data_IF_360883273323
#
_entry.id   IF_360883273323
#
_cell.length_a   1.000
_cell.length_b   1.000
_cell.length_c   1.000
_cell.angle_alpha   90.00
_cell.angle_beta   90.00
_cell.angle_gamma   90.00
#
_symmetry.space_group_name_H-M   'P 1'
#
loop_
_entity.id
_entity.type
_entity.pdbx_description
1 polymer ?
#
# COMPACT_ATOMS: atom_id res chain seq x y z
N UNK A 1 15.13 7.73 3.11
CA UNK A 1 14.09 8.62 3.92
C UNK A 1 13.08 8.43 2.61
N UNK A 2 12.84 9.41 1.28
CA UNK A 2 11.98 9.82 0.63
C UNK A 2 11.20 8.49 0.40
N UNK A 3 11.77 7.19 -0.41
CA UNK A 3 10.84 6.54 -0.82
C UNK A 3 10.23 5.15 0.44
N UNK A 4 10.56 5.73 1.73
CA UNK A 4 9.78 4.98 2.73
C UNK A 4 8.90 5.90 2.84
N UNK A 5 8.68 6.90 2.76
CA UNK A 5 7.52 8.28 2.98
C UNK A 5 6.25 7.86 2.17
N UNK A 6 6.75 7.66 0.91
CA UNK A 6 5.90 7.48 -0.03
C UNK A 6 5.01 6.44 -0.24
N UNK A 7 5.82 5.19 0.44
CA UNK A 7 5.15 4.00 0.56
C UNK A 7 4.11 4.24 1.83
N UNK A 8 4.57 4.82 3.03
CA UNK A 8 3.97 4.84 4.18
C UNK A 8 2.97 6.04 3.88
N UNK A 9 3.17 7.22 2.92
CA UNK A 9 1.83 7.66 2.51
C UNK A 9 0.43 6.76 1.96
N UNK A 10 0.67 5.99 0.87
CA UNK A 10 -0.17 5.34 -0.13
C UNK A 10 -0.74 4.67 1.12
N UNK A 11 0.20 4.06 1.95
CA UNK A 11 -0.73 2.86 3.07
C UNK A 11 -1.82 3.80 3.83
N UNK A 12 -1.14 5.08 4.55
CA UNK A 12 -2.06 5.62 5.25
C UNK A 12 -3.23 6.11 4.52
N UNK A 13 -3.08 6.75 2.94
CA UNK A 13 -3.89 6.61 1.94
C UNK A 13 -5.10 5.82 2.09
N UNK A 14 -4.54 4.75 1.68
CA UNK A 14 -5.33 3.10 1.52
C UNK A 14 -6.43 3.47 2.66
N UNK A 15 -5.37 3.19 3.91
CA UNK A 15 -5.99 2.84 5.76
C UNK A 15 -7.14 3.62 6.01
N UNK A 16 -7.14 5.16 5.49
CA UNK A 16 -8.30 5.92 5.70
C UNK A 16 -8.98 5.93 5.13
N UNK A 17 -9.28 4.99 3.96
CA UNK A 17 -10.63 4.73 3.10
C UNK A 17 -11.18 3.04 3.37
N UNK A 18 -10.01 2.02 4.04
CA UNK A 18 -10.53 0.77 4.03
C UNK A 18 -10.87 0.62 5.02
N UNK A 19 -10.48 1.31 6.43
CA UNK A 19 -11.18 1.38 7.82
C UNK A 19 -12.56 2.20 7.67
N UNK A 20 -13.36 3.05 7.23
CA UNK A 20 -14.56 3.23 6.77
C UNK A 20 -15.06 2.22 5.57
N UNK A 21 -14.92 1.91 5.01
CA UNK A 21 -16.02 1.01 4.45
C UNK A 21 -15.84 -0.07 5.03
N UNK A 22 -14.62 -0.58 5.62
CA UNK A 22 -15.22 -2.19 6.88
C UNK A 22 -15.97 -1.75 7.67
N UNK A 23 -16.29 -0.70 8.81
CA UNK A 23 -17.25 -0.44 9.19
C UNK A 23 -18.98 0.00 8.44
N UNK A 24 -18.86 0.42 7.17
CA UNK A 24 -20.22 0.89 6.90
C UNK A 24 -20.19 0.96 5.21
N UNK A 25 -20.09 -0.38 4.88
CA UNK A 25 -19.90 -0.56 3.29
C UNK A 25 -20.70 0.57 2.67
N UNK A 26 -20.87 1.02 1.52
CA UNK A 26 -21.56 2.17 0.82
C UNK A 26 -21.01 1.68 -0.78
N UNK A 27 -21.78 2.39 -1.98
CA UNK A 27 -21.42 2.11 -3.13
C UNK A 27 -20.14 3.12 -3.52
N UNK A 28 -19.97 4.40 -3.12
CA UNK A 28 -19.18 5.32 -2.95
C UNK A 28 -18.09 5.06 -1.93
N UNK A 29 -17.52 4.20 -1.12
CA UNK A 29 -16.86 3.71 -0.48
C UNK A 29 -16.54 2.66 -0.83
N UNK A 30 -17.25 1.98 -1.58
CA UNK A 30 -16.48 0.54 -2.64
C UNK A 30 -15.57 1.32 -3.90
N UNK A 31 -16.15 1.89 -4.46
CA UNK A 31 -15.60 2.57 -5.43
C UNK A 31 -14.27 3.28 -4.93
N UNK A 32 -14.35 3.90 -3.93
CA UNK A 32 -13.04 4.22 -3.81
C UNK A 32 -12.04 3.34 -2.83
N UNK A 33 -12.67 2.10 -2.18
CA UNK A 33 -11.72 1.02 -1.60
C UNK A 33 -10.92 0.51 -3.35
N UNK A 34 -11.62 0.41 -3.98
CA UNK A 34 -11.44 -0.54 -5.26
C UNK A 34 -10.48 0.06 -6.27
N UNK A 35 -10.63 1.19 -6.46
CA UNK A 35 -10.38 2.10 -7.72
C UNK A 35 -9.13 3.25 -7.05
N UNK A 36 -8.96 3.06 -5.40
CA UNK A 36 -7.59 4.13 -4.91
C UNK A 36 -7.25 3.39 -4.08
N UNK A 37 -7.64 3.26 -2.80
CA UNK A 37 -7.09 2.21 -1.82
C UNK A 37 -6.46 1.20 -2.50
N UNK A 38 -7.24 0.31 -2.87
CA UNK A 38 -6.24 -1.18 -3.50
C UNK A 38 -4.98 -1.00 -4.39
N UNK A 39 -5.06 -0.01 -5.26
CA UNK A 39 -3.72 0.19 -6.07
C UNK A 39 -3.11 0.93 -5.24
N UNK A 40 -2.99 1.88 -4.41
CA UNK A 40 -2.37 2.54 -2.91
C UNK A 40 -1.24 1.50 -2.74
N UNK A 41 -2.40 0.31 -2.16
CA UNK A 41 -1.65 -1.04 -1.23
C UNK A 41 -0.75 -1.63 -2.42
N UNK A 42 -1.32 -1.85 -3.33
CA UNK A 42 -0.37 -2.47 -4.23
C UNK A 42 1.05 -1.98 -4.75
N UNK A 43 0.59 -0.46 -5.19
CA UNK A 43 2.02 0.36 -5.21
C UNK A 43 3.15 0.08 -3.61
N UNK A 44 2.56 0.42 -2.83
CA UNK A 44 3.05 0.58 -1.68
C UNK A 44 3.76 -1.26 -1.36
N UNK A 45 2.89 -2.25 -1.56
CA UNK A 45 3.82 -3.50 -1.31
C UNK A 45 4.83 -4.05 -2.38
N UNK A 46 4.42 -3.67 -3.69
CA UNK A 46 5.70 -4.26 -4.46
C UNK A 46 6.81 -3.24 -4.52
N UNK A 47 6.61 -1.85 -4.14
CA UNK A 47 7.85 -0.96 -3.50
C UNK A 47 8.52 -1.84 -2.35
N UNK A 48 7.70 -2.07 -1.62
CA UNK A 48 8.72 -2.94 -0.52
C UNK A 48 9.16 -4.22 -0.86
N UNK A 49 8.63 -5.23 -1.64
CA UNK A 49 8.96 -5.86 -2.01
C UNK A 49 10.22 -6.29 -2.79
N UNK A 50 10.05 -5.27 -3.95
CA UNK A 50 11.39 -5.10 -4.48
C UNK A 50 12.60 -4.87 -3.96
N UNK A 51 12.19 -3.50 -2.77
CA UNK A 51 13.20 -3.76 -1.53
C UNK A 51 13.66 -4.04 -1.00
N UNK A 52 12.95 -5.63 -0.62
CA UNK A 52 13.49 -6.28 -0.01
C UNK A 52 14.26 -7.40 -0.74
N UNK A 53 13.87 -7.94 -1.47
CA UNK A 53 14.55 -8.78 -2.15
C UNK A 53 16.18 -7.81 -3.02
N UNK A 54 15.74 -6.49 -3.49
CA UNK A 54 17.22 -6.53 -3.08
C UNK A 54 18.10 -6.40 -2.13
N UNK A 55 18.23 -5.73 -0.98
CA UNK A 55 18.43 -6.17 0.08
C UNK A 55 19.02 -7.71 0.27
N UNK A 56 18.04 -8.48 0.48
CA UNK A 56 18.43 -9.43 0.63
C UNK A 56 19.42 -10.29 -0.29
N UNK A 57 19.47 -10.12 -2.00
CA UNK A 57 20.26 -10.37 -3.07
C UNK A 57 22.12 -9.24 -2.46
N UNK A 58 21.34 -8.22 -2.51
CA UNK A 58 22.94 -7.36 -1.66
C UNK A 58 23.72 -7.98 -0.64
N UNK A 59 23.13 -9.17 0.38
CA UNK A 59 23.32 -9.25 1.31
C UNK A 59 23.56 -10.89 1.73
N UNK A 60 23.39 -11.80 0.00
CA UNK A 60 23.48 -12.68 -0.37
C UNK A 60 22.91 -13.63 0.88
N UNK A 61 21.85 -13.44 1.42
CA UNK A 61 20.88 -14.33 1.48
C UNK A 61 20.32 -15.08 0.85
N UNK A 62 19.84 -14.70 -0.47
CA UNK A 62 18.84 -15.67 -1.76
C UNK A 62 19.72 -15.21 -2.87
#
# INVERSE_FOLDING_TARGET
MRKIFIESLFVIVGMAIAVPYIISPGPLLMFLFVFVAQPCFAVAIISAAIEIYRDLKTNKVI
#
